data_IF_810790938585
#
_entry.id   IF_810790938585
#
_cell.length_a   1.000
_cell.length_b   1.000
_cell.length_c   1.000
_cell.angle_alpha   90.00
_cell.angle_beta   90.00
_cell.angle_gamma   90.00
#
_symmetry.space_group_name_H-M   'P 1'
#
loop_
_entity.id
_entity.type
_entity.pdbx_description
1 polymer ?
#
# COMPACT_ATOMS: atom_id res chain seq x y z
N UNK A 1 -13.55 9.40 -8.02
CA UNK A 1 -11.93 9.81 -9.02
C UNK A 1 -11.20 8.78 -8.66
N UNK A 2 -10.46 8.23 -10.05
CA UNK A 2 -9.46 7.06 -9.93
C UNK A 2 -8.19 7.58 -9.99
N UNK A 3 -7.25 7.33 -9.69
CA UNK A 3 -6.09 8.04 -9.54
C UNK A 3 -5.01 7.03 -10.59
N UNK A 4 -4.20 7.17 -10.87
CA UNK A 4 -3.54 6.54 -11.95
C UNK A 4 -2.15 6.78 -10.98
N UNK A 5 -1.33 5.45 -11.46
CA UNK A 5 0.47 5.79 -11.24
C UNK A 5 0.70 6.98 -11.72
N UNK A 6 0.67 7.42 -12.80
CA UNK A 6 1.15 8.67 -13.06
C UNK A 6 0.51 10.43 -12.57
N UNK A 7 -0.50 10.25 -12.21
CA UNK A 7 -1.28 11.18 -11.48
C UNK A 7 -0.33 11.36 -9.78
N UNK A 8 -0.40 9.96 -9.29
CA UNK A 8 0.20 9.79 -8.19
C UNK A 8 2.13 10.19 -8.71
N UNK A 9 2.82 9.93 -9.15
CA UNK A 9 3.84 10.40 -9.78
C UNK A 9 3.74 12.05 -9.83
N UNK A 10 3.20 12.60 -10.76
CA UNK A 10 3.08 14.15 -10.80
C UNK A 10 2.21 14.70 -9.51
N UNK A 11 1.80 14.37 -8.46
CA UNK A 11 1.55 14.83 -7.33
C UNK A 11 2.65 14.88 -6.07
N UNK A 12 3.51 13.61 -6.39
CA UNK A 12 4.90 13.49 -5.68
C UNK A 12 6.19 14.69 -6.33
N UNK A 13 6.12 14.91 -7.37
CA UNK A 13 6.62 16.08 -8.20
C UNK A 13 6.48 17.12 -7.62
N UNK A 14 5.42 17.63 -7.44
CA UNK A 14 4.78 18.99 -7.27
C UNK A 14 5.18 18.85 -5.49
N UNK A 15 4.88 18.06 -5.12
CA UNK A 15 4.86 18.11 -3.37
C UNK A 15 6.68 18.20 -3.43
N UNK A 16 7.45 17.48 -3.96
CA UNK A 16 8.71 17.82 -3.75
C UNK A 16 9.20 19.20 -3.78
N UNK A 17 9.04 19.81 -4.96
CA UNK A 17 8.91 20.89 -5.19
C UNK A 17 8.15 22.32 -4.55
N UNK A 18 7.99 21.58 -3.30
CA UNK A 18 7.20 22.54 -2.14
C UNK A 18 8.15 21.89 -1.26
N UNK A 19 8.39 21.56 -1.21
CA UNK A 19 8.84 20.54 0.47
C UNK A 19 10.57 21.07 0.36
N UNK A 20 10.92 22.02 0.88
CA UNK A 20 12.39 22.65 0.66
C UNK A 20 13.36 21.50 1.92
N UNK A 21 14.22 20.84 1.06
CA UNK A 21 14.85 19.60 1.59
C UNK A 21 14.06 17.98 2.17
N UNK A 22 13.62 17.81 1.72
CA UNK A 22 12.03 16.76 1.88
C UNK A 22 12.31 16.04 0.90
N UNK A 23 12.62 15.01 0.52
CA UNK A 23 11.84 14.01 -0.77
C UNK A 23 11.10 12.95 -0.35
N UNK A 24 9.78 13.08 -0.66
CA UNK A 24 8.69 12.18 -0.81
C UNK A 24 8.80 11.23 -2.33
N UNK A 25 8.12 9.85 -2.37
CA UNK A 25 8.61 9.05 -3.29
C UNK A 25 7.20 8.09 -2.97
N UNK A 26 7.15 7.52 -3.72
CA UNK A 26 6.40 6.27 -3.43
C UNK A 26 6.98 4.86 -2.43
N UNK A 27 6.08 4.38 -1.51
CA UNK A 27 6.77 3.65 -0.67
C UNK A 27 7.16 2.37 -1.75
N UNK A 28 8.07 1.28 -1.37
CA UNK A 28 8.30 -0.24 -2.11
C UNK A 28 7.16 -1.37 -1.58
N UNK A 29 7.04 -1.68 -2.16
CA UNK A 29 5.90 -3.06 -1.88
C UNK A 29 6.80 -3.70 -0.47
N UNK A 30 7.96 -3.86 -0.01
CA UNK A 30 8.88 -4.15 1.27
C UNK A 30 8.67 -3.09 2.41
N UNK A 31 8.62 -2.09 1.95
CA UNK A 31 8.02 -0.56 3.15
C UNK A 31 6.76 -0.82 3.28
N UNK A 32 5.63 -0.67 2.52
CA UNK A 32 4.63 -1.06 2.99
C UNK A 32 3.92 -2.22 3.45
N UNK A 33 4.76 -3.60 3.23
CA UNK A 33 4.63 -4.72 4.04
C UNK A 33 5.29 -4.88 5.35
N UNK A 34 6.29 -4.29 5.50
CA UNK A 34 7.32 -3.90 6.96
C UNK A 34 6.15 -2.79 7.68
N UNK A 35 5.88 -1.65 7.54
CA UNK A 35 4.85 -1.04 8.16
C UNK A 35 3.55 -1.61 7.88
N UNK A 36 2.64 -2.19 7.47
CA UNK A 36 1.88 -2.76 7.40
C UNK A 36 1.70 -3.84 8.39
N UNK A 37 2.96 -4.51 8.19
CA UNK A 37 3.17 -5.96 9.68
C UNK A 37 3.41 -5.52 10.70
N UNK A 38 3.52 -3.65 11.29
CA UNK A 38 4.31 -3.66 12.25
C UNK A 38 5.86 -3.92 12.82
N UNK A 39 6.28 -4.13 11.68
CA UNK A 39 7.76 -4.55 11.83
C UNK A 39 8.53 -5.70 11.27
N UNK A 40 7.21 -6.57 10.63
CA UNK A 40 7.71 -7.98 10.79
C UNK A 40 7.13 -9.31 10.86
N UNK A 41 5.81 -8.78 11.68
CA UNK A 41 4.87 -10.00 12.88
C UNK A 41 4.46 -9.99 11.69
N UNK A 42 4.13 -11.56 12.60
CA UNK A 42 3.42 -12.26 11.54
C UNK A 42 1.65 -12.64 11.99
N UNK A 43 1.14 -11.26 11.24
CA UNK A 43 -0.13 -10.98 11.26
C UNK A 43 -0.88 -10.90 10.10
N UNK A 44 -2.60 -11.25 9.56
CA UNK A 44 -2.60 -10.80 8.52
C UNK A 44 -3.18 -9.72 7.85
N UNK A 45 -3.52 -8.85 8.89
CA UNK A 45 -3.68 -7.91 8.62
C UNK A 45 -3.43 -6.53 9.27
N UNK A 46 -3.16 -5.39 8.98
CA UNK A 46 -2.42 -4.18 8.91
C UNK A 46 -3.38 -3.39 9.88
N UNK A 47 -3.89 -4.28 11.52
CA UNK A 47 -4.51 -3.26 12.52
C UNK A 47 -3.75 -4.79 13.54
N UNK A 48 -2.81 -5.10 13.44
CA UNK A 48 -2.24 -6.39 14.16
C UNK A 48 -2.94 -7.38 14.59
N UNK A 49 -3.94 -7.86 14.13
CA UNK A 49 -5.05 -8.96 14.06
C UNK A 49 -5.11 -9.65 12.96
N UNK A 50 -5.29 -11.17 13.27
CA UNK A 50 -5.10 -11.91 11.87
C UNK A 50 -6.70 -12.48 11.75
N UNK A 51 -7.86 -11.42 11.99
CA UNK A 51 -8.92 -11.60 11.51
C UNK A 51 -9.59 -9.94 11.44
N UNK A 52 -10.24 -9.82 10.38
CA UNK A 52 -10.79 -8.33 10.28
C UNK A 52 -12.54 -8.49 10.11
N UNK A 53 -13.36 -7.61 10.99
CA UNK A 53 -14.56 -7.30 10.21
C UNK A 53 -14.48 -6.10 9.68
N UNK A 54 -15.85 -5.68 9.34
CA UNK A 54 -16.10 -4.70 8.61
C UNK A 54 -16.59 -3.30 9.90
N UNK A 55 -16.60 -3.50 10.94
CA UNK A 55 -16.28 -3.04 12.36
C UNK A 55 -15.20 -2.23 12.33
N UNK A 56 -13.85 -3.42 12.08
CA UNK A 56 -13.12 -3.07 12.34
C UNK A 56 -11.77 -2.51 10.73
N UNK A 57 -12.43 -2.20 9.66
CA UNK A 57 -11.85 -1.91 8.52
C UNK A 57 -12.70 -1.77 7.44
N UNK A 58 -12.54 -1.07 6.50
CA UNK A 58 -12.89 -0.98 5.59
C UNK A 58 -12.67 -2.13 4.18
N UNK A 59 -12.24 -3.40 4.04
CA UNK A 59 -11.41 -4.23 3.88
C UNK A 59 -12.89 -4.78 2.81
N UNK A 60 -13.76 -5.04 3.14
CA UNK A 60 -14.85 -5.94 2.21
C UNK A 60 -15.89 -4.86 1.40
N UNK A 61 -16.83 -5.23 1.41
CA UNK A 61 -18.10 -4.41 0.91
C UNK A 61 -18.34 -2.90 2.00
N UNK A 62 -17.46 -2.54 2.63
CA UNK A 62 -17.52 -1.31 2.88
C UNK A 62 -16.94 0.17 2.03
N UNK A 63 -18.16 0.72 1.89
CA UNK A 63 -17.35 2.02 1.18
C UNK A 63 -16.46 2.89 1.75
N UNK A 64 -15.14 3.78 0.87
CA UNK A 64 -14.48 4.29 1.33
C UNK A 64 -14.88 5.40 2.79
N UNK A 65 -14.37 5.60 3.30
CA UNK A 65 -14.49 5.86 4.94
C UNK A 65 -13.25 7.50 4.94
N UNK A 66 -13.40 8.24 5.94
CA UNK A 66 -12.03 9.09 6.45
C UNK A 66 -11.28 8.33 6.35
N UNK A 67 -10.04 9.08 6.16
CA UNK A 67 -8.50 7.99 6.84
C UNK A 67 -8.50 8.43 8.19
N UNK A 68 -8.68 7.06 9.07
CA UNK A 68 -7.90 7.21 9.90
C UNK A 68 -9.55 6.78 10.88
N UNK A 69 -10.71 6.58 10.14
CA UNK A 69 -11.65 5.74 10.72
C UNK A 69 -11.73 4.83 11.47
N UNK A 70 -10.82 4.18 11.75
CA UNK A 70 -10.39 2.73 12.37
C UNK A 70 -9.68 2.50 13.28
N UNK A 71 -8.85 1.80 13.77
CA UNK A 71 -8.09 1.65 14.66
C UNK A 71 -6.43 1.70 14.08
N UNK A 72 -5.83 2.15 14.40
CA UNK A 72 -4.27 1.98 13.49
C UNK A 72 -3.70 0.96 14.14
N UNK A 73 -2.63 0.72 13.21
CA UNK A 73 -1.44 -0.69 13.95
C UNK A 73 -0.46 -0.10 14.88
N UNK A 74 0.48 -0.82 15.73
CA UNK A 74 1.25 -0.70 16.39
C UNK A 74 2.27 0.72 16.28
N UNK A 75 2.70 0.99 15.15
CA UNK A 75 3.53 2.20 14.50
C UNK A 75 2.41 3.50 14.22
N UNK A 76 0.89 3.52 14.67
CA UNK A 76 -0.03 4.80 14.57
C UNK A 76 -0.57 4.81 12.86
N UNK A 77 -0.03 3.87 11.93
CA UNK A 77 -0.25 4.05 10.51
C UNK A 77 -1.64 3.41 10.33
N UNK A 78 -2.82 3.97 9.70
CA UNK A 78 -4.20 3.43 9.76
C UNK A 78 -4.45 2.89 8.34
N UNK A 79 -5.54 2.32 8.22
CA UNK A 79 -5.91 1.77 6.34
C UNK A 79 -5.37 0.99 5.81
N UNK A 80 -4.39 0.03 6.22
CA UNK A 80 -3.49 -0.48 5.52
C UNK A 80 -4.23 -2.14 4.97
N UNK A 81 -5.33 -2.46 5.81
CA UNK A 81 -6.39 -3.21 5.11
C UNK A 81 -8.00 -3.20 5.04
N UNK A 82 -7.71 -1.89 3.64
CA UNK A 82 -9.02 -1.96 3.32
C UNK A 82 -9.27 -0.11 2.61
N UNK A 83 -10.30 0.47 2.56
CA UNK A 83 -10.10 1.91 2.58
C UNK A 83 -10.43 1.68 0.72
N UNK A 84 -8.46 2.30 0.06
CA UNK A 84 -8.10 2.17 -0.85
C UNK A 84 -7.44 1.39 -1.19
N UNK A 85 -6.86 0.82 -2.15
CA UNK A 85 -5.53 0.05 -2.67
C UNK A 85 -4.57 1.25 -2.67
N UNK A 86 -3.23 0.78 -2.45
CA UNK A 86 -2.00 2.04 -2.33
C UNK A 86 -1.05 1.76 -3.79
N UNK A 87 -0.75 2.61 -4.63
CA UNK A 87 0.30 2.55 -5.25
C UNK A 87 1.45 1.98 -4.67
N UNK A 88 2.47 1.04 -5.04
CA UNK A 88 4.00 0.92 -4.87
C UNK A 88 4.94 1.64 -5.80
N UNK A 89 6.15 1.34 -5.19
CA UNK A 89 7.19 1.75 -6.35
C UNK A 89 7.59 0.94 -7.17
N UNK A 90 7.11 -0.76 -6.88
CA UNK A 90 7.39 -2.06 -7.36
C UNK A 90 6.48 -2.16 -8.67
N UNK A 91 7.09 -3.02 -9.67
CA UNK A 91 6.13 -3.71 -10.59
C UNK A 91 6.37 -5.14 -10.00
N UNK A 92 4.66 -5.11 -10.34
CA UNK A 92 4.46 -7.17 -10.02
C UNK A 92 5.56 -7.75 -10.45
N UNK A 93 5.36 -8.77 -10.00
CA UNK A 93 6.35 -9.60 -10.33
C UNK A 93 6.13 -11.27 -9.56
N UNK A 94 5.76 -12.80 -9.86
CA UNK A 94 5.20 -14.14 -9.64
C UNK A 94 6.65 -14.11 -8.30
N UNK A 95 7.35 -13.87 -8.56
CA UNK A 95 8.75 -14.52 -7.26
C UNK A 95 9.50 -13.22 -7.24
N UNK A 96 9.99 -13.13 -5.98
CA UNK A 96 11.16 -12.34 -5.45
C UNK A 96 12.45 -12.78 -4.79
N UNK A 97 12.93 -14.33 -5.64
CA UNK A 97 13.95 -14.72 -5.36
C UNK A 97 14.89 -14.02 -5.61
N UNK A 98 14.71 -13.11 -6.71
CA UNK A 98 16.20 -12.33 -7.58
C UNK A 98 16.36 -10.71 -7.08
N UNK A 99 15.19 -10.84 -6.16
CA UNK A 99 15.95 -9.25 -5.38
C UNK A 99 16.90 -9.06 -4.15
N UNK A 100 17.52 -7.83 -3.82
CA UNK A 100 17.94 -7.95 -2.82
C UNK A 100 17.60 -8.17 -1.53
N UNK A 101 18.04 -8.93 -0.41
CA UNK A 101 17.82 -8.80 0.66
C UNK A 101 17.39 -7.45 1.59
N UNK A 102 17.94 -6.67 1.17
CA UNK A 102 18.38 -5.26 1.99
C UNK A 102 17.66 -4.50 0.97
N UNK A 103 16.33 -3.33 1.42
CA UNK A 103 15.67 -2.67 0.04
C UNK A 103 15.39 -3.21 -0.81
N UNK A 104 14.67 -4.11 -0.93
CA UNK A 104 14.39 -4.93 -2.39
C UNK A 104 13.61 -3.83 -2.56
N UNK A 105 13.33 -3.87 -4.31
CA UNK A 105 12.29 -3.14 -4.93
C UNK A 105 12.68 -3.82 -6.29
N UNK A 106 11.60 -3.98 -6.87
CA UNK A 106 11.46 -4.87 -8.20
C UNK A 106 10.54 -3.85 -9.33
N UNK A 107 11.35 -3.70 -10.08
CA UNK A 107 12.14 -3.34 -11.97
C UNK A 107 11.26 -3.63 -13.09
N UNK A 108 11.82 -5.01 -13.23
CA UNK A 108 11.46 -5.94 -13.77
C UNK A 108 9.92 -6.03 -14.62
N UNK A 109 9.49 -6.21 -13.77
CA UNK A 109 7.78 -6.34 -14.08
C UNK A 109 7.29 -5.63 -15.14
N UNK A 110 5.70 -5.88 -15.72
CA UNK A 110 5.27 -5.11 -16.83
C UNK A 110 4.28 -4.45 -15.93
N UNK A 111 3.44 -4.94 -15.18
CA UNK A 111 2.02 -4.14 -14.21
C UNK A 111 2.81 -3.38 -13.16
N UNK A 112 1.99 -2.68 -12.68
CA UNK A 112 2.50 -1.65 -11.13
C UNK A 112 1.39 -2.32 -10.41
N UNK A 113 2.17 -2.38 -8.66
CA UNK A 113 1.67 -3.18 -7.77
C UNK A 113 0.52 -2.03 -6.70
N UNK A 114 -0.22 -2.62 -6.52
CA UNK A 114 -0.95 -2.21 -5.41
C UNK A 114 -1.25 -2.64 -4.38
N UNK A 115 -0.98 -2.22 -3.24
CA UNK A 115 -1.43 -3.27 -1.94
C UNK A 115 -2.46 -2.42 -0.99
N UNK A 116 -2.75 -3.59 -0.18
CA UNK A 116 -4.10 -2.81 1.01
C UNK A 116 -5.63 -3.59 0.56
N UNK A 117 -6.34 -3.74 -0.78
CA UNK A 117 -7.00 -3.91 -0.88
C UNK A 117 -8.01 -2.96 -0.63
N UNK A 118 -9.25 -2.99 -0.96
CA UNK A 118 -10.41 -2.08 -0.81
C UNK A 118 -11.41 -2.23 -1.81
N UNK A 119 -12.08 -1.24 -1.62
CA UNK A 119 -13.70 -0.77 -2.85
C UNK A 119 -12.99 -0.33 -4.23
N UNK A 120 -11.36 -0.37 -4.48
CA UNK A 120 -11.09 0.08 -5.87
C UNK A 120 -10.07 -0.49 -6.71
N UNK A 121 -10.47 -2.23 -5.79
CA UNK A 121 -9.74 -3.18 -6.65
C UNK A 121 -9.97 -3.15 -8.59
N UNK A 122 -9.98 -2.38 -9.19
CA UNK A 122 -10.73 -2.09 -10.79
C UNK A 122 -9.97 -1.21 -10.94
N UNK A 123 -8.76 -0.89 -11.06
CA UNK A 123 -8.04 -0.17 -12.18
C UNK A 123 -7.51 -0.65 -13.30
N UNK A 124 -7.74 -0.80 -14.65
CA UNK A 124 -7.25 -1.51 -15.66
C UNK A 124 -5.74 -1.27 -15.69
N UNK A 125 -5.05 -2.57 -15.46
CA UNK A 125 -3.49 -2.75 -16.13
C UNK A 125 -2.42 -2.94 -13.92
N UNK A 126 -3.12 -2.79 -12.99
CA UNK A 126 -3.43 -2.71 -11.55
C UNK A 126 -3.28 -4.44 -11.34
N UNK A 127 -2.64 -5.10 -10.60
CA UNK A 127 -2.41 -6.17 -9.80
C UNK A 127 -2.74 -5.68 -8.27
N UNK A 128 -3.72 -5.94 -7.50
CA UNK A 128 -3.56 -5.73 -6.26
C UNK A 128 -3.70 -7.00 -5.47
N UNK A 129 -2.33 -7.01 -4.59
CA UNK A 129 -1.92 -8.04 -3.81
C UNK A 129 -2.35 -7.91 -2.26
N UNK A 130 -3.05 -8.75 -1.46
CA UNK A 130 -3.74 -9.15 -0.15
C UNK A 130 -2.11 -9.19 0.58
N UNK A 131 -2.20 -9.06 2.20
CA UNK A 131 -1.23 -9.63 2.94
C UNK A 131 -0.99 -10.68 2.68
N UNK A 132 0.66 -11.10 2.10
CA UNK A 132 0.95 -12.98 2.16
C UNK A 132 0.93 -13.55 3.29
#
# INVERSE_FOLDING_TARGET
MKVTLAEAKRFLNKLNEKSAGEEFRLITEAEWEYACREGGRKVRFGNGEDEISEKASAYSNVPIQAVGSYQPNSFGLFDFSGNVAEWTADKYQKSFHDLPKLNPLSQKGRDTELRGGGVVNLLPGAETKHIR
#
